data_IF_689070038826
#
_entry.id   IF_689070038826
#
_cell.length_a   1.000
_cell.length_b   1.000
_cell.length_c   1.000
_cell.angle_alpha   90.00
_cell.angle_beta   90.00
_cell.angle_gamma   90.00
#
_symmetry.space_group_name_H-M   'P 1'
#
loop_
_entity.id
_entity.type
_entity.pdbx_description
1 polymer ?
#
# COMPACT_ATOMS: atom_id res chain seq x y z
N UNK A 1 41.76 19.23 39.14
CA UNK A 1 41.59 19.86 37.87
C UNK A 1 41.11 18.72 37.11
N UNK A 2 40.20 18.89 36.45
CA UNK A 2 39.24 17.98 35.19
C UNK A 2 39.98 17.23 34.45
N UNK A 3 39.79 16.22 34.50
CA UNK A 3 40.41 14.89 33.40
C UNK A 3 39.07 14.74 32.22
N UNK A 4 39.39 15.86 31.69
CA UNK A 4 38.40 15.53 29.97
C UNK A 4 38.52 14.34 29.59
N UNK A 5 37.66 13.45 29.75
CA UNK A 5 37.70 12.35 28.41
C UNK A 5 37.31 13.12 26.90
N UNK A 6 38.43 13.34 26.07
CA UNK A 6 38.08 13.74 24.92
C UNK A 6 37.52 12.36 23.81
N UNK A 7 35.77 13.11 23.32
CA UNK A 7 35.33 11.85 22.94
C UNK A 7 35.79 11.44 21.73
N UNK A 8 36.49 10.48 21.21
CA UNK A 8 37.02 10.33 19.35
C UNK A 8 35.94 11.00 18.44
N UNK A 9 35.01 11.62 17.64
CA UNK A 9 34.28 11.33 16.79
C UNK A 9 34.42 10.00 15.85
N UNK A 10 33.07 9.05 15.61
CA UNK A 10 33.08 8.30 15.27
C UNK A 10 33.16 8.87 13.75
N UNK A 11 33.43 8.75 13.14
CA UNK A 11 33.60 9.43 11.43
C UNK A 11 35.08 9.34 11.11
N UNK A 12 35.29 7.76 11.09
CA UNK A 12 36.47 7.21 10.50
C UNK A 12 36.36 5.86 9.54
N UNK A 13 34.96 5.74 9.04
CA UNK A 13 34.33 4.53 7.99
C UNK A 13 33.34 5.15 6.63
N UNK A 14 33.40 6.29 6.59
CA UNK A 14 32.43 6.43 5.49
C UNK A 14 33.05 6.85 4.12
N UNK A 15 34.23 6.28 4.11
CA UNK A 15 35.15 6.88 2.63
C UNK A 15 35.92 5.58 1.94
N UNK A 16 35.18 4.46 1.54
CA UNK A 16 35.64 3.52 0.38
C UNK A 16 34.24 3.93 -0.51
N UNK A 17 34.81 5.43 -1.36
CA UNK A 17 34.22 5.57 -2.14
C UNK A 17 33.25 4.69 -3.29
N UNK A 18 32.15 4.41 -2.71
CA UNK A 18 30.74 3.62 -3.64
C UNK A 18 30.38 4.87 -4.40
N UNK A 19 30.77 4.95 -5.62
CA UNK A 19 30.17 5.71 -6.73
C UNK A 19 28.78 5.64 -6.62
N UNK A 20 28.26 7.17 -7.04
CA UNK A 20 26.47 7.25 -6.94
C UNK A 20 26.09 7.04 -8.11
N UNK A 21 25.06 5.78 -8.37
CA UNK A 21 24.60 5.29 -9.74
C UNK A 21 23.89 6.63 -9.95
N UNK A 22 23.36 7.97 -9.11
CA UNK A 22 22.39 9.05 -9.52
C UNK A 22 23.03 10.02 -10.27
N UNK A 23 22.38 10.76 -10.77
CA UNK A 23 22.73 11.96 -11.79
C UNK A 23 21.81 12.52 -11.69
N UNK A 24 21.65 14.58 -12.02
CA UNK A 24 20.71 15.23 -12.09
C UNK A 24 20.44 15.97 -13.55
N UNK A 25 19.85 16.56 -13.87
CA UNK A 25 19.97 17.68 -14.97
C UNK A 25 18.69 18.72 -14.91
N UNK A 26 19.46 19.82 -14.98
CA UNK A 26 19.02 20.91 -15.48
C UNK A 26 18.28 20.99 -16.90
N UNK A 27 16.94 21.18 -17.12
CA UNK A 27 16.59 21.20 -18.68
C UNK A 27 16.98 23.07 -18.75
N UNK A 28 17.90 23.32 -19.84
CA UNK A 28 18.01 24.44 -20.56
C UNK A 28 17.27 24.55 -21.81
N UNK A 29 17.25 25.38 -22.65
CA UNK A 29 16.33 25.83 -22.97
C UNK A 29 17.22 25.69 -24.80
N UNK A 30 18.50 25.19 -24.63
CA UNK A 30 18.99 24.66 -25.99
C UNK A 30 18.92 22.63 -26.06
N UNK A 31 18.85 22.68 -24.67
CA UNK A 31 18.51 20.80 -24.45
C UNK A 31 17.44 21.12 -25.46
N UNK A 32 16.29 21.61 -24.68
CA UNK A 32 14.53 21.36 -25.84
C UNK A 32 14.82 21.86 -27.43
N UNK A 33 15.68 22.69 -27.70
CA UNK A 33 16.00 22.88 -29.21
C UNK A 33 16.77 21.73 -29.93
N UNK A 34 17.93 21.51 -29.20
CA UNK A 34 18.42 20.31 -29.46
C UNK A 34 18.02 18.79 -29.44
N UNK A 35 16.71 18.57 -28.90
CA UNK A 35 15.91 17.60 -28.89
C UNK A 35 16.82 16.64 -27.80
N UNK A 36 18.43 16.48 -27.52
CA UNK A 36 18.74 15.59 -27.11
C UNK A 36 19.29 16.15 -25.63
N UNK A 37 19.39 15.12 -24.90
CA UNK A 37 19.68 15.37 -23.20
C UNK A 37 21.08 15.10 -23.17
N UNK A 38 22.62 15.47 -22.63
CA UNK A 38 23.49 14.85 -22.57
C UNK A 38 23.56 14.41 -21.23
N UNK A 39 24.43 13.35 -21.27
CA UNK A 39 24.42 12.49 -19.48
C UNK A 39 25.94 13.02 -19.17
N UNK A 40 25.88 13.38 -18.08
CA UNK A 40 27.15 13.59 -17.04
C UNK A 40 28.40 12.72 -17.45
N UNK A 41 29.27 13.19 -17.93
CA UNK A 41 30.73 12.63 -18.14
C UNK A 41 31.30 11.94 -17.12
N UNK A 42 31.38 12.40 -15.93
CA UNK A 42 31.21 11.48 -14.86
C UNK A 42 30.39 10.15 -14.46
N UNK A 43 29.50 9.98 -15.02
CA UNK A 43 28.51 8.64 -15.30
C UNK A 43 28.82 8.18 -16.12
N UNK A 44 29.04 8.35 -17.09
CA UNK A 44 29.49 7.56 -18.90
C UNK A 44 30.98 7.32 -18.65
N UNK A 45 31.42 7.64 -17.40
CA UNK A 45 32.97 6.82 -16.95
C UNK A 45 32.97 5.39 -16.57
N UNK A 46 31.71 5.62 -15.72
CA UNK A 46 31.84 4.41 -14.61
C UNK A 46 30.72 3.33 -15.44
N UNK A 47 29.87 4.13 -15.86
CA UNK A 47 28.41 3.24 -16.36
C UNK A 47 28.28 2.85 -17.81
N UNK A 48 28.97 3.86 -18.70
CA UNK A 48 28.32 3.95 -20.28
C UNK A 48 29.27 2.89 -20.93
N UNK A 49 29.87 1.61 -20.26
CA UNK A 49 29.66 0.72 -21.07
C UNK A 49 28.74 -0.53 -20.71
N UNK A 50 28.03 -0.26 -19.96
CA UNK A 50 27.01 -0.77 -19.45
C UNK A 50 25.75 -0.60 -20.44
N UNK A 51 25.68 0.64 -21.09
CA UNK A 51 24.38 1.40 -21.51
C UNK A 51 24.53 0.61 -23.02
N UNK A 52 23.16 0.08 -22.91
CA UNK A 52 23.08 -0.32 -24.35
C UNK A 52 22.62 1.41 -25.66
N UNK A 53 22.32 1.09 -26.74
CA UNK A 53 22.41 1.53 -27.99
C UNK A 53 20.74 2.13 -27.37
N UNK A 54 20.03 1.51 -26.54
CA UNK A 54 18.84 2.48 -26.23
C UNK A 54 18.51 2.03 -24.41
N UNK A 55 18.18 2.78 -24.16
CA UNK A 55 18.13 2.65 -22.19
C UNK A 55 16.56 2.64 -22.59
N UNK A 56 15.76 2.39 -21.28
CA UNK A 56 14.47 2.61 -20.16
C UNK A 56 14.61 4.11 -19.68
N UNK A 57 13.62 4.75 -19.91
CA UNK A 57 13.29 5.82 -18.58
C UNK A 57 12.02 5.35 -17.91
N UNK A 58 11.72 5.68 -16.70
CA UNK A 58 10.93 4.99 -16.01
C UNK A 58 10.12 6.12 -15.31
N UNK A 59 9.10 6.50 -15.08
CA UNK A 59 8.58 7.64 -14.61
C UNK A 59 7.39 7.00 -13.51
N UNK A 60 7.33 8.38 -12.17
CA UNK A 60 6.55 7.23 -10.90
C UNK A 60 5.63 6.52 -10.96
N UNK A 61 4.65 6.83 -12.28
CA UNK A 61 3.38 6.65 -12.84
C UNK A 61 3.67 5.15 -13.92
N UNK A 62 5.20 4.69 -13.87
CA UNK A 62 5.19 3.44 -14.40
C UNK A 62 5.42 3.52 -15.53
N UNK A 63 4.72 4.67 -16.53
CA UNK A 63 5.26 4.94 -17.80
C UNK A 63 6.56 4.73 -18.31
N UNK A 64 6.72 3.44 -19.05
CA UNK A 64 7.90 3.39 -19.92
C UNK A 64 8.22 3.69 -21.39
N UNK A 65 9.36 4.60 -20.90
CA UNK A 65 9.93 5.33 -22.48
C UNK A 65 11.22 5.07 -23.06
N UNK A 66 10.95 4.08 -23.95
CA UNK A 66 12.63 3.25 -24.53
C UNK A 66 13.08 4.96 -25.13
N UNK A 67 14.20 4.72 -24.88
CA UNK A 67 15.08 6.22 -25.35
C UNK A 67 16.35 6.13 -26.15
N UNK A 68 17.14 6.41 -26.87
CA UNK A 68 18.13 6.41 -28.00
C UNK A 68 19.22 6.53 -27.38
N UNK A 69 20.28 6.25 -27.52
CA UNK A 69 21.43 6.77 -27.04
C UNK A 69 22.19 7.15 -28.53
N UNK A 70 22.54 8.10 -28.27
CA UNK A 70 23.63 8.70 -29.31
C UNK A 70 25.09 8.92 -28.55
N UNK A 71 26.10 8.52 -29.15
CA UNK A 71 27.12 8.40 -29.23
C UNK A 71 28.31 8.83 -29.64
N UNK A 72 29.47 10.16 -29.52
CA UNK A 72 30.35 10.42 -30.20
C UNK A 72 30.96 10.77 -28.81
N UNK A 73 32.10 9.59 -29.22
CA UNK A 73 33.62 9.61 -28.59
C UNK A 73 32.89 9.30 -26.95
N UNK A 74 33.43 10.25 -26.43
CA UNK A 74 32.86 10.29 -25.12
C UNK A 74 31.82 11.30 -24.16
N UNK A 75 31.60 11.75 -25.52
CA UNK A 75 30.01 12.24 -25.01
C UNK A 75 28.62 11.63 -25.66
N UNK A 76 28.04 11.32 -24.67
CA UNK A 76 26.65 10.27 -24.73
C UNK A 76 25.21 10.71 -24.30
N UNK A 77 24.38 11.34 -24.91
CA UNK A 77 23.02 11.97 -24.85
C UNK A 77 21.64 11.19 -25.05
N UNK A 78 20.99 11.53 -24.04
CA UNK A 78 19.53 10.62 -24.59
C UNK A 78 18.94 11.40 -25.96
N UNK A 79 18.97 10.64 -27.06
CA UNK A 79 18.42 11.48 -28.22
C UNK A 79 16.91 11.01 -28.71
N UNK A 80 16.71 9.65 -29.47
CA UNK A 80 15.60 9.25 -30.28
C UNK A 80 14.49 8.81 -28.72
N UNK A 81 13.27 9.21 -29.15
CA UNK A 81 12.29 9.47 -28.14
C UNK A 81 12.79 10.41 -26.71
N UNK A 82 13.37 11.11 -26.38
CA UNK A 82 14.04 11.96 -25.48
C UNK A 82 12.87 13.29 -25.83
N UNK A 83 12.24 13.49 -26.96
CA UNK A 83 11.44 14.82 -26.98
C UNK A 83 10.19 14.49 -26.93
N UNK A 84 9.88 13.61 -26.94
CA UNK A 84 8.91 13.03 -26.86
C UNK A 84 7.93 12.52 -25.52
N UNK A 85 9.12 12.69 -24.01
CA UNK A 85 9.04 13.03 -22.87
C UNK A 85 8.85 14.26 -22.54
N UNK A 86 9.61 14.94 -23.22
CA UNK A 86 9.55 16.69 -23.40
C UNK A 86 7.78 17.16 -23.55
N UNK A 87 7.64 16.34 -24.56
CA UNK A 87 6.31 16.97 -24.85
C UNK A 87 5.06 16.48 -24.12
N UNK A 88 5.13 14.95 -23.93
CA UNK A 88 4.13 14.22 -23.58
C UNK A 88 3.99 15.11 -21.84
N UNK A 89 5.09 15.13 -21.03
CA UNK A 89 4.88 15.72 -19.63
C UNK A 89 4.81 17.34 -19.69
N UNK A 90 5.32 17.97 -20.49
CA UNK A 90 4.93 19.61 -20.95
C UNK A 90 6.35 19.97 -20.06
N UNK A 91 7.63 19.70 -20.40
CA UNK A 91 8.42 19.75 -19.36
C UNK A 91 8.75 20.96 -20.06
N UNK A 92 9.20 22.31 -19.36
CA UNK A 92 10.12 23.37 -19.93
C UNK A 92 11.07 23.91 -19.20
N UNK A 93 12.02 24.60 -20.07
CA UNK A 93 13.30 25.03 -19.16
C UNK A 93 13.28 25.51 -17.88
N UNK A 94 14.20 25.15 -17.07
CA UNK A 94 14.46 25.02 -15.63
C UNK A 94 14.04 24.17 -15.32
N UNK A 95 13.48 22.88 -15.59
CA UNK A 95 12.45 22.04 -14.66
C UNK A 95 14.30 21.53 -14.36
N UNK A 96 13.99 20.59 -13.11
CA UNK A 96 15.16 19.75 -12.49
C UNK A 96 14.81 18.08 -12.92
N UNK A 97 15.73 16.97 -13.70
CA UNK A 97 15.36 15.82 -13.88
C UNK A 97 16.08 15.28 -13.21
N UNK A 98 15.75 14.43 -12.29
CA UNK A 98 16.76 13.34 -11.01
C UNK A 98 16.71 11.86 -12.19
N UNK A 99 17.78 11.35 -12.33
CA UNK A 99 18.20 9.84 -13.07
C UNK A 99 18.62 9.05 -11.55
N UNK A 100 18.11 8.03 -11.47
CA UNK A 100 18.33 7.13 -10.78
C UNK A 100 18.68 5.45 -11.88
N UNK A 101 20.01 5.04 -11.57
CA UNK A 101 20.22 3.93 -12.68
C UNK A 101 20.18 3.15 -11.72
N UNK A 102 19.21 1.98 -12.10
CA UNK A 102 18.96 0.54 -11.08
C UNK A 102 19.58 -0.24 -12.33
N UNK A 103 21.16 -0.21 -12.87
CA UNK A 103 21.63 -1.14 -13.54
C UNK A 103 20.90 -1.69 -14.57
N UNK A 104 21.72 -2.37 -16.13
CA UNK A 104 20.65 -2.60 -17.19
C UNK A 104 20.17 -2.08 -18.14
N UNK A 105 20.88 -0.80 -17.89
CA UNK A 105 19.89 0.60 -19.03
C UNK A 105 18.71 0.97 -18.49
N UNK A 106 18.13 0.46 -17.40
CA UNK A 106 16.97 1.19 -16.94
C UNK A 106 17.23 2.72 -15.86
N UNK A 107 16.50 3.75 -15.92
CA UNK A 107 16.90 4.60 -15.57
C UNK A 107 15.40 4.63 -14.71
N UNK A 108 15.57 4.95 -13.37
CA UNK A 108 14.33 5.84 -12.81
C UNK A 108 14.51 7.58 -13.05
N UNK A 109 13.04 7.84 -13.25
CA UNK A 109 13.30 9.44 -13.49
C UNK A 109 12.53 10.25 -13.16
N UNK A 110 12.32 11.17 -11.85
CA UNK A 110 11.83 11.89 -11.39
C UNK A 110 12.15 13.63 -12.29
N UNK A 111 10.69 13.96 -12.31
CA UNK A 111 10.83 15.37 -13.44
C UNK A 111 9.97 16.44 -12.02
N UNK A 112 10.91 17.56 -11.64
CA UNK A 112 10.34 18.38 -10.96
C UNK A 112 10.54 20.07 -11.74
N UNK A 113 9.51 20.44 -11.50
CA UNK A 113 8.42 22.16 -12.07
C UNK A 113 9.75 23.08 -11.57
N UNK A 114 9.01 24.07 -11.78
CA UNK A 114 9.73 25.58 -11.17
C UNK A 114 9.25 25.70 -9.80
N UNK A 115 8.44 24.71 -8.84
CA UNK A 115 7.98 25.24 -7.86
C UNK A 115 8.69 24.20 -7.00
N UNK A 116 9.57 23.44 -7.21
CA UNK A 116 10.48 22.63 -7.13
C UNK A 116 9.51 21.26 -6.35
N UNK A 117 8.59 21.18 -6.66
CA UNK A 117 7.77 20.17 -6.41
C UNK A 117 7.83 19.11 -7.97
N UNK A 118 7.51 17.45 -7.58
CA UNK A 118 7.47 16.56 -8.95
C UNK A 118 6.08 16.79 -9.54
N UNK A 119 6.28 16.90 -10.55
CA UNK A 119 5.26 16.72 -11.76
C UNK A 119 4.16 15.78 -11.22
N UNK A 120 2.79 15.86 -11.74
CA UNK A 120 2.14 15.31 -12.14
C UNK A 120 1.76 14.71 -13.43
N UNK A 121 2.38 12.97 -13.29
CA UNK A 121 2.05 12.39 -14.52
C UNK A 121 0.83 12.16 -15.61
N UNK A 122 0.27 12.30 -16.54
CA UNK A 122 -0.97 12.26 -16.58
C UNK A 122 -1.15 10.37 -17.04
N UNK A 123 -2.64 10.22 -16.81
CA UNK A 123 -3.52 9.25 -17.00
C UNK A 123 -4.00 8.83 -18.57
N UNK A 124 -3.53 7.46 -18.80
CA UNK A 124 -4.12 7.05 -20.10
C UNK A 124 -5.46 6.56 -19.86
N UNK A 125 -6.66 7.44 -20.31
CA UNK A 125 -8.05 6.83 -20.68
C UNK A 125 -8.67 7.15 -22.72
N UNK A 126 -8.19 6.36 -23.20
CA UNK A 126 -9.03 6.79 -24.26
C UNK A 126 -10.08 6.18 -24.47
N UNK A 127 -11.83 6.78 -24.66
CA UNK A 127 -13.33 6.13 -24.46
C UNK A 127 -13.34 5.85 -25.77
N UNK A 128 -13.94 4.63 -26.37
CA UNK A 128 -14.95 4.00 -27.00
C UNK A 128 -16.32 4.10 -26.64
N UNK A 129 -17.32 4.60 -27.91
CA UNK A 129 -18.23 4.11 -28.23
C UNK A 129 -19.63 3.22 -28.18
N UNK A 130 -20.51 4.09 -28.04
CA UNK A 130 -22.08 3.57 -27.57
C UNK A 130 -22.56 2.14 -28.35
N UNK A 131 -22.51 1.27 -27.94
CA UNK A 131 -24.04 0.58 -28.41
C UNK A 131 -25.47 -0.16 -27.63
N UNK A 132 -26.06 0.51 -27.79
CA UNK A 132 -27.56 0.28 -27.15
C UNK A 132 -27.68 -1.22 -26.56
N UNK A 133 -28.56 -0.57 -25.69
CA UNK A 133 -28.91 -2.36 -24.48
C UNK A 133 -30.27 -2.55 -25.60
N UNK A 134 -30.48 -3.86 -25.10
CA UNK A 134 -31.43 -4.75 -25.46
C UNK A 134 -31.38 -5.75 -24.35
N UNK A 135 -32.75 -5.34 -22.97
CA UNK A 135 -33.12 -6.10 -21.85
C UNK A 135 -34.12 -6.96 -22.30
N UNK A 136 -33.62 -8.42 -21.29
CA UNK A 136 -34.68 -9.42 -21.83
C UNK A 136 -35.06 -9.61 -19.98
N UNK A 137 -36.28 -9.19 -19.12
CA UNK A 137 -36.68 -9.57 -17.94
C UNK A 137 -37.40 -10.51 -17.44
N UNK A 138 -37.25 -11.02 -16.30
CA UNK A 138 -38.51 -11.94 -15.34
C UNK A 138 -37.99 -12.60 -15.11
N UNK A 139 -38.80 -13.32 -13.95
CA UNK A 139 -39.54 -12.69 -12.98
C UNK A 139 -39.28 -13.13 -11.16
N UNK A 140 -40.01 -12.26 -10.40
CA UNK A 140 -39.66 -12.30 -9.22
C UNK A 140 -41.17 -12.99 -8.80
N UNK A 141 -40.54 -13.86 -7.22
CA UNK A 141 -42.04 -14.64 -6.70
C UNK A 141 -41.40 -14.39 -5.13
N UNK A 142 -42.64 -13.59 -4.57
CA UNK A 142 -42.33 -13.01 -2.94
C UNK A 142 -43.35 -14.30 -2.56
N UNK A 143 -43.14 -14.05 -1.15
CA UNK A 143 -43.64 -14.48 0.09
C UNK A 143 -42.47 -15.45 1.22
N UNK A 144 -42.66 -14.72 2.71
CA UNK A 144 -43.22 -14.03 3.41
C UNK A 144 -42.83 -13.66 4.78
N UNK A 145 -43.05 -12.48 5.41
CA UNK A 145 -42.34 -12.31 6.85
C UNK A 145 -41.85 -12.93 8.08
N UNK A 146 -40.84 -12.45 8.50
CA UNK A 146 -40.03 -12.28 9.49
C UNK A 146 -39.35 -11.26 9.97
N UNK A 147 -38.95 -10.64 11.50
CA UNK A 147 -38.10 -9.23 11.53
C UNK A 147 -36.82 -9.55 11.15
N UNK A 148 -36.74 -9.12 10.02
CA UNK A 148 -35.36 -9.03 9.35
C UNK A 148 -34.30 -7.90 10.24
N UNK A 149 -33.49 -8.31 11.01
CA UNK A 149 -32.11 -6.90 10.94
C UNK A 149 -32.31 -6.69 9.44
N UNK A 150 -31.88 -5.63 9.41
CA UNK A 150 -31.36 -4.76 8.09
C UNK A 150 -30.03 -5.60 7.64
N UNK A 151 -30.80 -6.71 6.83
CA UNK A 151 -29.55 -7.20 6.28
C UNK A 151 -28.77 -6.22 5.72
N UNK A 152 -27.76 -6.50 4.64
CA UNK A 152 -26.38 -5.77 4.22
C UNK A 152 -27.84 -5.73 3.11
N UNK A 153 -27.59 -4.36 2.23
CA UNK A 153 -28.07 -4.71 1.09
C UNK A 153 -27.94 -5.13 0.39
N UNK A 154 -28.57 -5.05 -1.34
CA UNK A 154 -28.46 -5.96 -2.13
C UNK A 154 -26.74 -5.80 -2.72
N UNK A 155 -25.68 -7.09 -2.73
CA UNK A 155 -25.14 -6.88 -3.42
C UNK A 155 -24.84 -6.66 -4.62
N UNK A 156 -24.01 -5.41 -4.61
CA UNK A 156 -23.82 -4.66 -6.19
C UNK A 156 -22.27 -5.79 -6.44
N UNK A 157 -23.08 -6.55 -7.60
CA UNK A 157 -22.66 -7.86 -8.66
C UNK A 157 -21.90 -6.92 -8.96
N UNK A 158 -20.51 -6.15 -9.36
CA UNK A 158 -19.94 -5.93 -10.39
C UNK A 158 -19.65 -6.81 -11.77
N UNK A 159 -19.88 -6.76 -12.78
CA UNK A 159 -20.65 -7.97 -13.44
C UNK A 159 -18.67 -7.34 -14.20
N UNK A 160 -17.80 -7.81 -14.33
CA UNK A 160 -16.90 -7.82 -14.94
C UNK A 160 -16.42 -8.58 -16.40
N UNK A 161 -17.57 -8.13 -17.33
CA UNK A 161 -17.07 -8.70 -18.35
C UNK A 161 -16.82 -7.91 -19.31
N UNK A 162 -14.88 -8.75 -19.37
CA UNK A 162 -14.30 -8.87 -20.60
C UNK A 162 -13.42 -7.58 -20.59
N UNK A 163 -13.06 -6.92 -19.32
CA UNK A 163 -11.74 -5.81 -19.50
C UNK A 163 -11.12 -6.73 -18.05
N UNK A 164 -9.82 -6.61 -18.51
CA UNK A 164 -8.87 -6.41 -17.50
C UNK A 164 -8.83 -5.60 -16.13
N UNK A 165 -9.11 -6.40 -15.28
CA UNK A 165 -9.23 -5.43 -13.99
C UNK A 165 -8.30 -4.54 -13.35
N UNK A 166 -7.71 -3.96 -13.03
CA UNK A 166 -6.16 -3.26 -12.57
C UNK A 166 -6.16 -3.39 -11.35
N UNK A 167 -5.29 -4.08 -10.39
CA UNK A 167 -4.64 -3.84 -9.51
C UNK A 167 -4.21 -2.84 -8.73
N UNK A 168 -5.06 -2.20 -7.91
CA UNK A 168 -4.65 -0.76 -7.45
C UNK A 168 -3.81 -1.28 -5.85
N UNK A 169 -2.99 -0.51 -5.76
CA UNK A 169 -2.34 -0.15 -4.12
C UNK A 169 -2.70 1.09 -3.74
N UNK A 170 -2.72 0.98 -2.44
CA UNK A 170 -2.46 2.43 -2.08
C UNK A 170 -2.41 1.94 -0.62
N UNK A 171 -1.36 3.18 -0.27
CA UNK A 171 -0.71 2.78 0.99
C UNK A 171 -0.15 1.59 1.89
N UNK A 172 0.59 0.80 0.66
CA UNK A 172 0.70 -0.54 0.70
C UNK A 172 -0.06 -1.56 0.99
N UNK A 173 -1.61 -1.08 0.51
CA UNK A 173 -2.56 -2.54 0.43
C UNK A 173 -2.97 -2.29 -1.18
N UNK A 174 -3.60 -3.53 -1.17
CA UNK A 174 -4.01 -4.03 -2.68
C UNK A 174 -5.55 -3.18 -2.31
N UNK A 175 -6.68 -1.92 -3.08
CA UNK A 175 -7.67 -1.53 -2.78
C UNK A 175 -8.49 -1.91 -3.74
N UNK A 176 -8.07 -3.00 -4.72
CA UNK A 176 -9.08 -3.49 -5.91
C UNK A 176 -9.62 -4.35 -5.07
N UNK A 177 -11.23 -4.59 -4.79
CA UNK A 177 -11.95 -5.44 -4.07
C UNK A 177 -11.81 -6.73 -4.38
N UNK A 178 -12.05 -7.05 -5.95
CA UNK A 178 -11.95 -8.19 -6.79
C UNK A 178 -10.42 -8.77 -6.18
N UNK A 179 -9.41 -8.31 -6.62
CA UNK A 179 -8.31 -8.74 -6.09
C UNK A 179 -8.23 -9.20 -4.94
N UNK A 180 -8.67 -8.47 -3.81
CA UNK A 180 -8.32 -8.80 -2.18
C UNK A 180 -9.48 -10.03 -2.01
N UNK A 181 -10.48 -10.81 -3.37
CA UNK A 181 -11.15 -11.82 -2.79
C UNK A 181 -10.53 -12.63 -3.47
N UNK A 182 -9.88 -12.60 -4.78
CA UNK A 182 -9.40 -13.53 -5.53
C UNK A 182 -7.85 -14.22 -4.50
N UNK A 183 -7.10 -13.25 -3.54
CA UNK A 183 -5.88 -13.57 -2.77
C UNK A 183 -6.46 -13.83 -1.44
N UNK A 184 -7.54 -14.13 -0.92
CA UNK A 184 -8.21 -14.84 -0.18
C UNK A 184 -8.73 -16.15 -1.22
N UNK A 185 -9.24 -16.58 -1.99
CA UNK A 185 -9.25 -17.91 -2.26
C UNK A 185 -8.42 -18.58 -2.72
N UNK A 186 -7.40 -18.00 -3.14
CA UNK A 186 -6.03 -18.33 -3.44
C UNK A 186 -5.09 -18.69 -2.35
N UNK A 187 -5.29 -18.04 -1.10
CA UNK A 187 -4.70 -18.25 0.31
C UNK A 187 -5.49 -19.71 0.86
N UNK A 188 -7.01 -19.59 0.81
CA UNK A 188 -7.91 -20.66 1.59
C UNK A 188 -7.68 -22.05 0.79
N UNK A 189 -7.44 -22.28 -0.07
CA UNK A 189 -7.28 -23.23 -0.93
C UNK A 189 -6.05 -24.02 -0.99
N UNK A 190 -4.59 -23.03 -0.84
CA UNK A 190 -3.44 -23.81 -0.50
C UNK A 190 -2.77 -23.35 0.81
N UNK A 191 -3.67 -22.88 2.10
CA UNK A 191 -2.46 -23.11 2.93
C UNK A 191 -2.55 -24.71 3.42
N UNK A 192 -1.37 -24.90 3.24
CA UNK A 192 -0.74 -26.50 3.38
C UNK A 192 -0.22 -27.10 5.11
N UNK A 193 0.26 -26.17 5.90
CA UNK A 193 1.09 -26.22 6.78
C UNK A 193 0.62 -25.92 8.34
N UNK A 194 0.80 -26.11 9.52
CA UNK A 194 0.42 -25.76 10.57
C UNK A 194 1.12 -24.67 11.38
N UNK A 195 1.30 -23.70 10.67
CA UNK A 195 2.21 -22.79 10.81
C UNK A 195 1.13 -21.93 12.68
N UNK A 196 1.85 -21.88 13.09
CA UNK A 196 0.94 -21.44 14.28
C UNK A 196 1.20 -19.45 14.96
N UNK A 197 2.14 -19.50 13.94
CA UNK A 197 2.84 -18.01 13.58
C UNK A 197 2.84 -17.68 11.89
N UNK A 198 1.71 -16.39 11.35
CA UNK A 198 2.46 -16.09 10.00
C UNK A 198 3.99 -16.04 10.08
N UNK A 199 4.94 -15.43 10.64
CA UNK A 199 6.35 -15.28 10.65
C UNK A 199 7.01 -16.57 10.63
N UNK A 200 5.91 -17.82 11.06
CA UNK A 200 6.31 -19.17 10.63
C UNK A 200 6.32 -20.19 9.51
N UNK A 201 5.31 -19.27 8.61
CA UNK A 201 5.34 -19.53 7.19
C UNK A 201 6.19 -19.24 6.41
N UNK A 202 6.50 -20.89 5.36
CA UNK A 202 7.71 -20.46 4.72
C UNK A 202 7.83 -19.76 3.73
N UNK A 203 8.83 -18.73 3.24
CA UNK A 203 8.80 -17.89 2.08
C UNK A 203 8.55 -18.44 0.80
N UNK A 204 8.81 -20.09 0.75
CA UNK A 204 8.72 -20.59 -0.89
C UNK A 204 7.30 -21.02 -0.79
N UNK A 205 6.56 -20.92 -0.19
CA UNK A 205 5.10 -21.08 0.07
C UNK A 205 4.03 -19.35 -0.12
N UNK A 206 4.75 -17.91 0.65
CA UNK A 206 4.65 -17.18 0.22
C UNK A 206 4.79 -16.87 -1.84
N UNK A 207 5.86 -17.24 -2.12
CA UNK A 207 6.21 -17.00 -3.27
C UNK A 207 5.50 -18.11 -4.07
N UNK A 208 5.06 -18.91 -3.59
CA UNK A 208 3.69 -20.35 -4.60
C UNK A 208 2.33 -19.28 -4.41
N UNK A 209 2.16 -18.78 -3.42
CA UNK A 209 0.73 -17.89 -3.20
C UNK A 209 1.24 -17.16 -3.80
N UNK A 210 1.94 -15.71 -4.04
CA UNK A 210 1.98 -14.92 -5.09
C UNK A 210 1.83 -15.01 -6.81
N UNK A 211 2.69 -16.21 -6.93
CA UNK A 211 2.44 -16.68 -8.33
C UNK A 211 1.19 -17.20 -8.97
N UNK A 212 0.88 -18.19 -7.91
CA UNK A 212 -1.07 -18.58 -8.18
C UNK A 212 -1.08 -17.07 -8.35
N UNK A 213 -1.08 -16.42 -7.83
CA UNK A 213 -2.11 -15.02 -7.86
C UNK A 213 -1.84 -14.30 -9.21
N UNK A 214 -0.79 -14.10 -9.36
CA UNK A 214 -0.16 -13.80 -10.86
C UNK A 214 -0.84 -14.44 -11.93
N UNK A 215 -1.13 -15.40 -11.80
CA UNK A 215 -1.42 -16.43 -13.17
C UNK A 215 -2.81 -16.16 -13.26
N UNK A 216 -3.92 -15.18 -12.62
CA UNK A 216 -5.17 -15.00 -12.96
C UNK A 216 -5.20 -13.97 -14.03
N UNK A 217 -5.33 -14.21 -15.20
CA UNK A 217 -5.11 -13.80 -16.45
C UNK A 217 -5.98 -12.43 -16.33
N UNK A 218 -7.27 -12.38 -15.79
CA UNK A 218 -7.97 -11.20 -15.48
C UNK A 218 -7.39 -9.86 -14.74
N UNK A 219 -6.77 -9.76 -14.52
CA UNK A 219 -5.61 -8.81 -13.43
C UNK A 219 -4.39 -8.25 -14.45
N UNK A 220 -4.57 -6.72 -14.37
CA UNK A 220 -3.72 -6.04 -15.12
C UNK A 220 -2.90 -5.52 -13.81
N UNK A 221 -2.06 -5.86 -14.28
CA UNK A 221 -0.90 -5.49 -12.79
C UNK A 221 0.59 -4.18 -13.22
N UNK A 222 -0.10 -3.02 -12.26
CA UNK A 222 0.64 -2.09 -13.48
C UNK A 222 1.32 -1.33 -12.49
N UNK A 223 1.34 -1.60 -10.80
CA UNK A 223 2.47 -1.36 -10.00
C UNK A 223 3.82 -2.79 -10.42
N UNK A 224 4.85 -1.94 -9.60
CA UNK A 224 6.40 -2.71 -9.34
C UNK A 224 5.79 -4.22 -8.99
N UNK A 225 6.66 -5.17 -9.07
CA UNK A 225 6.02 -6.29 -8.56
C UNK A 225 6.63 -6.28 -7.11
N UNK A 226 7.59 -5.84 -6.80
CA UNK A 226 8.16 -5.49 -5.22
C UNK A 226 6.86 -5.18 -4.06
N UNK A 227 6.52 -3.83 -5.00
CA UNK A 227 5.55 -3.49 -4.10
C UNK A 227 4.02 -4.12 -4.26
N UNK A 228 4.16 -5.50 -5.58
CA UNK A 228 3.01 -5.73 -5.19
C UNK A 228 3.10 -6.64 -4.28
N UNK A 229 4.29 -7.74 -4.24
CA UNK A 229 4.29 -9.07 -3.66
C UNK A 229 4.20 -8.39 -2.14
N UNK A 230 4.97 -6.96 -1.31
CA UNK A 230 4.58 -6.58 -0.19
C UNK A 230 2.92 -5.95 -0.04
N UNK A 231 2.45 -5.91 -0.64
CA UNK A 231 0.88 -5.33 -0.07
C UNK A 231 0.00 -6.70 -0.96
N UNK A 232 0.64 -7.85 -1.37
CA UNK A 232 0.05 -9.34 -0.92
C UNK A 232 0.52 -9.73 0.19
N UNK A 233 1.56 -9.89 0.26
CA UNK A 233 2.20 -10.70 1.84
C UNK A 233 1.17 -9.64 3.04
N UNK A 234 1.14 -8.58 2.74
CA UNK A 234 0.41 -8.00 4.04
C UNK A 234 -1.07 -8.45 4.49
N UNK A 235 -1.74 -8.42 2.88
CA UNK A 235 -2.89 -8.92 2.72
C UNK A 235 -3.18 -10.36 3.41
N UNK A 236 -2.32 -11.38 2.64
CA UNK A 236 -2.32 -12.97 3.31
C UNK A 236 -2.19 -12.76 4.52
N UNK A 237 -1.02 -11.78 5.82
CA UNK A 237 -0.99 -11.87 7.15
C UNK A 237 -2.20 -11.43 7.42
N UNK A 238 -3.00 -10.83 7.49
CA UNK A 238 -4.38 -10.61 7.92
C UNK A 238 -5.42 -11.86 7.79
N UNK A 239 -5.64 -12.25 5.87
CA UNK A 239 -6.17 -13.22 6.01
C UNK A 239 -5.67 -14.69 6.96
N UNK A 240 -4.56 -14.65 7.05
CA UNK A 240 -3.99 -15.58 8.10
C UNK A 240 -4.34 -15.70 9.54
N UNK A 241 -4.13 -14.57 10.16
CA UNK A 241 -4.86 -14.35 11.30
C UNK A 241 -6.62 -14.64 11.31
N UNK A 242 -7.46 -14.31 10.27
CA UNK A 242 -9.29 -14.91 10.37
C UNK A 242 -9.20 -16.23 10.04
N UNK A 243 -8.24 -16.56 9.54
CA UNK A 243 -8.19 -18.38 9.35
C UNK A 243 -8.15 -18.69 10.42
N UNK A 244 -7.29 -18.25 11.35
CA UNK A 244 -6.70 -18.87 13.08
C UNK A 244 -7.55 -18.96 13.91
N UNK A 245 -8.67 -17.10 13.66
CA UNK A 245 -9.91 -17.33 14.51
C UNK A 245 -10.67 -18.50 14.15
N UNK A 246 -11.58 -18.42 12.94
CA UNK A 246 -11.94 -19.72 12.50
C UNK A 246 -11.57 -20.77 12.64
N UNK A 247 -10.29 -20.97 13.27
CA UNK A 247 -9.78 -22.64 13.65
C UNK A 247 -10.50 -22.65 15.30
N UNK A 248 -9.84 -21.66 15.67
CA UNK A 248 -10.01 -21.62 17.08
C UNK A 248 -11.40 -21.52 17.69
N UNK A 249 -11.88 -20.50 17.08
CA UNK A 249 -13.55 -20.24 18.51
C UNK A 249 -14.37 -21.35 17.67
N UNK A 250 -14.92 -22.09 16.78
CA UNK A 250 -16.00 -22.83 16.68
C UNK A 250 -15.52 -24.23 16.71
N UNK A 251 -14.31 -24.48 16.23
CA UNK A 251 -13.73 -25.64 16.66
C UNK A 251 -13.44 -26.01 17.83
N UNK A 252 -11.87 -25.63 17.81
CA UNK A 252 -11.11 -25.66 19.12
C UNK A 252 -11.86 -25.27 20.48
N UNK A 253 -12.23 -24.32 20.81
CA UNK A 253 -12.93 -23.86 21.41
C UNK A 253 -14.54 -24.70 22.06
N UNK A 254 -14.88 -25.32 21.21
CA UNK A 254 -16.44 -26.15 21.25
C UNK A 254 -16.01 -27.36 21.72
N UNK A 255 -14.62 -28.04 21.83
CA UNK A 255 -14.69 -29.44 22.47
C UNK A 255 -13.50 -28.98 23.77
N UNK A 256 -13.88 -30.13 25.17
CA UNK A 256 -13.70 -29.14 26.20
C UNK A 256 -12.27 -30.57 26.04
N UNK A 257 -12.17 -31.61 26.29
CA UNK A 257 -10.68 -32.67 25.84
C UNK A 257 -10.09 -32.18 24.94
N UNK A 258 -8.69 -32.53 25.47
CA UNK A 258 -7.94 -33.02 24.73
C UNK A 258 -7.88 -33.82 23.51
N UNK A 259 -8.46 -34.81 23.84
CA UNK A 259 -8.16 -36.08 22.65
C UNK A 259 -9.81 -35.35 21.45
N UNK A 260 -11.41 -34.58 22.27
CA UNK A 260 -12.06 -34.69 21.27
C UNK A 260 -11.49 -33.50 20.36
N UNK A 261 -10.93 -32.68 20.94
CA UNK A 261 -10.30 -31.07 19.61
C UNK A 261 -9.37 -31.92 18.67
N UNK A 262 -8.46 -32.93 19.11
CA UNK A 262 -7.74 -33.63 17.75
C UNK A 262 -8.85 -34.44 16.92
N UNK A 263 -9.29 -34.96 17.65
CA UNK A 263 -10.72 -35.67 16.60
C UNK A 263 -11.79 -34.91 15.64
N UNK A 264 -11.47 -34.01 15.76
CA UNK A 264 -11.79 -32.95 15.02
C UNK A 264 -11.80 -31.92 14.08
N UNK A 265 -10.68 -32.26 13.05
CA UNK A 265 -10.39 -31.72 12.51
C UNK A 265 -10.86 -30.84 11.48
N UNK A 266 -10.77 -29.63 11.19
CA UNK A 266 -11.45 -29.41 10.02
C UNK A 266 -10.79 -29.47 8.18
N UNK A 267 -12.07 -29.33 7.48
CA UNK A 267 -11.75 -30.36 6.09
C UNK A 267 -10.58 -29.84 5.59
N UNK A 268 -10.22 -28.23 5.57
CA UNK A 268 -8.90 -27.89 4.61
C UNK A 268 -7.45 -27.92 5.51
N UNK A 269 -7.79 -28.59 6.64
CA UNK A 269 -6.51 -28.80 7.78
C UNK A 269 -6.19 -30.82 7.80
N UNK A 270 -4.90 -30.85 7.67
CA UNK A 270 -4.79 -32.67 7.66
C UNK A 270 -4.77 -32.70 8.92
N UNK A 271 -5.43 -33.97 9.56
CA UNK A 271 -5.67 -34.32 10.72
C UNK A 271 -4.38 -34.34 11.93
N UNK A 272 -3.00 -34.52 10.38
CA UNK A 272 -1.77 -34.25 11.34
C UNK A 272 -1.27 -32.81 11.82
N UNK A 273 -1.43 -32.15 11.08
CA UNK A 273 -1.31 -30.61 11.25
C UNK A 273 -1.91 -30.08 12.34
N UNK A 274 -3.49 -30.81 12.19
CA UNK A 274 -4.79 -29.99 13.12
C UNK A 274 -3.91 -30.31 14.64
N UNK A 275 -3.69 -31.98 14.74
CA UNK A 275 -2.87 -32.39 15.90
C UNK A 275 -1.82 -31.42 17.20
N UNK A 276 -1.04 -31.27 16.19
CA UNK A 276 0.08 -30.02 16.35
C UNK A 276 -0.63 -28.67 16.86
N UNK A 277 -0.89 -28.46 16.13
CA UNK A 277 -1.95 -27.28 16.29
C UNK A 277 -2.98 -27.21 17.92
N UNK A 278 -3.39 -28.29 18.04
CA UNK A 278 -4.29 -28.23 19.26
C UNK A 278 -3.34 -28.53 20.25
N UNK A 279 -1.87 -28.96 20.29
CA UNK A 279 -1.32 -29.32 21.49
C UNK A 279 -0.30 -28.44 21.46
N UNK A 280 0.10 -27.24 20.23
CA UNK A 280 0.33 -26.05 20.56
C UNK A 280 -0.54 -25.31 21.68
N UNK A 281 -1.74 -25.38 21.24
CA UNK A 281 -2.55 -24.08 22.03
C UNK A 281 -3.45 -25.06 23.13
N UNK A 282 -3.17 -25.86 23.50
CA UNK A 282 -3.71 -26.41 24.91
C UNK A 282 -1.81 -26.62 25.97
N UNK A 283 -1.16 -26.00 25.32
CA UNK A 283 0.58 -25.44 26.12
C UNK A 283 0.40 -24.01 26.86
N UNK A 284 0.51 -24.36 28.44
CA UNK A 284 -0.02 -23.56 28.95
C UNK A 284 0.78 -21.86 29.02
N UNK A 285 1.78 -21.99 28.28
CA UNK A 285 2.96 -21.28 28.20
C UNK A 285 2.10 -20.64 26.83
N UNK A 286 1.44 -21.22 25.70
CA UNK A 286 1.00 -20.55 25.38
C UNK A 286 -0.61 -20.16 25.54
N UNK A 287 -1.32 -20.35 26.17
CA UNK A 287 -2.13 -19.79 26.79
C UNK A 287 -2.54 -18.49 28.10
N UNK A 288 -1.42 -18.83 28.74
CA UNK A 288 -1.23 -17.49 29.38
C UNK A 288 -0.94 -16.39 28.68
N UNK A 289 0.30 -16.40 27.34
CA UNK A 289 0.47 -15.50 26.69
C UNK A 289 -0.65 -14.76 25.71
N UNK A 290 -2.22 -15.73 25.68
CA UNK A 290 -3.02 -15.22 24.93
C UNK A 290 -3.73 -14.77 25.77
N UNK A 291 -4.12 -15.17 26.95
CA UNK A 291 -4.49 -14.52 28.64
C UNK A 291 -4.47 -13.06 28.73
N UNK A 292 -2.77 -12.77 28.45
CA UNK A 292 -2.78 -11.61 28.97
C UNK A 292 -2.95 -10.94 27.77
N UNK A 293 -2.69 -10.79 26.72
CA UNK A 293 -3.02 -10.50 24.87
C UNK A 293 -4.79 -9.66 25.01
N UNK A 294 -5.27 -10.64 25.62
CA UNK A 294 -6.75 -10.66 25.65
C UNK A 294 -7.62 -9.51 27.20
N UNK A 295 -6.30 -9.56 27.58
CA UNK A 295 -6.96 -8.75 28.68
C UNK A 295 -6.04 -7.20 28.37
N UNK A 296 -4.89 -7.17 27.38
CA UNK A 296 -4.39 -5.79 27.04
C UNK A 296 -5.72 -5.42 26.05
N UNK A 297 -6.34 -5.96 25.09
CA UNK A 297 -7.29 -5.85 24.31
C UNK A 297 -8.45 -5.02 24.75
N UNK A 298 -9.23 -6.13 26.27
CA UNK A 298 -10.26 -4.90 27.23
C UNK A 298 -9.79 -4.14 27.49
N UNK A 299 -8.42 -3.50 27.84
CA UNK A 299 -8.45 -2.31 28.06
C UNK A 299 -8.12 -1.35 26.97
N UNK A 300 -8.04 -1.83 25.65
CA UNK A 300 -8.30 -0.65 24.75
C UNK A 300 -9.64 0.29 24.54
N UNK A 301 -9.18 1.85 24.64
CA UNK A 301 -10.44 2.56 24.75
C UNK A 301 -10.57 3.56 23.59
N UNK A 302 -10.15 3.39 22.65
CA UNK A 302 -10.72 4.07 21.39
C UNK A 302 -10.65 2.83 20.22
N UNK A 303 -12.06 2.75 19.86
CA UNK A 303 -12.65 2.26 18.41
C UNK A 303 -13.01 2.63 17.58
N UNK A 304 -12.36 2.51 16.31
CA UNK A 304 -12.99 3.18 14.93
C UNK A 304 -14.27 2.76 14.80
N UNK A 305 -15.11 3.24 13.75
CA UNK A 305 -16.50 3.22 13.02
C UNK A 305 -16.92 2.71 11.79
N UNK A 306 -15.27 2.47 10.85
CA UNK A 306 -15.38 2.65 9.66
C UNK A 306 -15.95 0.88 9.00
N UNK A 307 -15.95 0.06 10.16
CA UNK A 307 -16.60 -1.46 9.72
C UNK A 307 -15.54 -2.17 8.77
N UNK A 308 -16.07 -2.81 8.15
CA UNK A 308 -15.56 -3.66 7.33
C UNK A 308 -14.77 -3.39 6.07
N UNK A 309 -14.51 -1.71 6.32
CA UNK A 309 -14.14 -1.20 4.72
C UNK A 309 -12.53 -0.63 5.03
N UNK A 310 -11.30 -1.13 4.63
CA UNK A 310 -9.85 -0.09 5.64
C UNK A 310 -9.95 0.86 4.96
N UNK A 311 -9.30 1.35 5.90
CA UNK A 311 -8.77 2.94 5.91
C UNK A 311 -8.23 3.41 4.41
N UNK A 312 -7.28 2.70 4.06
CA UNK A 312 -6.53 2.46 2.66
C UNK A 312 -7.61 3.03 1.70
N UNK A 313 -8.50 1.79 1.74
CA UNK A 313 -9.21 1.79 0.84
C UNK A 313 -10.66 3.21 1.05
N UNK A 314 -11.16 3.24 2.08
CA UNK A 314 -11.72 4.46 2.24
C UNK A 314 -11.00 5.44 1.50
N UNK A 315 -10.07 5.41 1.82
CA UNK A 315 -8.98 7.17 1.69
C UNK A 315 -8.84 7.14 -0.39
N UNK A 316 -8.48 5.95 -1.09
CA UNK A 316 -8.66 6.36 -1.95
C UNK A 316 -10.09 6.10 -2.68
N UNK A 317 -10.71 5.88 -2.47
CA UNK A 317 -12.08 5.93 -2.94
C UNK A 317 -12.50 7.83 -2.98
N UNK A 318 -12.40 8.10 -1.79
CA UNK A 318 -12.31 9.68 -1.70
C UNK A 318 -11.16 10.42 -2.49
N UNK A 319 -10.17 10.12 -2.84
CA UNK A 319 -9.43 10.75 -3.79
C UNK A 319 -9.98 10.01 -5.15
N UNK A 320 -10.51 9.22 -5.55
CA UNK A 320 -11.39 8.95 -6.96
C UNK A 320 -12.71 9.76 -6.78
N UNK A 321 -13.12 10.18 -6.05
CA UNK A 321 -14.25 11.19 -6.18
C UNK A 321 -14.20 12.24 -6.41
N UNK A 322 -13.03 13.05 -5.37
CA UNK A 322 -12.89 14.07 -5.28
C UNK A 322 -11.43 14.89 -5.87
N UNK A 323 -10.81 14.07 -6.28
CA UNK A 323 -9.59 14.44 -7.13
C UNK A 323 -8.11 14.96 -5.54
N UNK A 324 -8.98 15.05 -4.66
CA UNK A 324 -8.04 15.60 -3.56
C UNK A 324 -7.52 14.67 -2.33
N UNK A 325 -6.58 14.70 -1.59
CA UNK A 325 -6.22 13.90 -0.56
C UNK A 325 -6.59 14.29 0.53
N UNK A 326 -7.43 13.25 1.38
CA UNK A 326 -8.36 13.80 2.14
C UNK A 326 -6.93 14.25 3.25
N UNK A 327 -7.00 14.81 4.72
CA UNK A 327 -6.73 15.37 5.40
C UNK A 327 -6.71 14.32 6.63
N UNK A 328 -5.24 14.01 7.29
CA UNK A 328 -5.17 13.02 7.95
C UNK A 328 -6.08 13.23 9.33
N UNK A 329 -6.32 14.69 9.26
CA UNK A 329 -7.12 15.17 11.19
C UNK A 329 -8.89 14.64 10.55
N UNK A 330 -9.28 15.03 9.07
CA UNK A 330 -10.71 14.84 8.93
C UNK A 330 -10.54 13.65 8.90
N UNK A 331 -9.63 12.70 8.42
CA UNK A 331 -10.00 10.81 7.98
C UNK A 331 -9.52 10.66 9.65
N UNK A 332 -9.32 10.86 10.55
CA UNK A 332 -9.04 10.41 11.89
C UNK A 332 -10.81 10.77 12.66
N UNK A 333 -11.09 12.09 12.81
CA UNK A 333 -12.59 12.48 12.66
C UNK A 333 -13.63 11.09 12.07
N UNK A 334 -13.73 11.19 10.88
CA UNK A 334 -14.39 10.46 9.95
C UNK A 334 -14.65 8.95 10.46
N UNK A 335 -13.70 8.53 11.20
CA UNK A 335 -13.10 7.05 11.34
C UNK A 335 -13.42 6.85 13.06
N UNK A 336 -13.34 7.78 13.94
CA UNK A 336 -13.95 7.99 14.74
C UNK A 336 -15.30 8.54 15.06
N UNK A 337 -16.05 8.74 14.27
CA UNK A 337 -17.58 9.58 14.82
C UNK A 337 -18.42 8.49 13.88
N UNK A 338 -19.92 8.09 14.69
CA UNK A 338 -20.93 7.45 14.44
C UNK A 338 -21.90 7.95 13.78
N UNK A 339 -22.65 7.46 13.07
CA UNK A 339 -24.12 8.15 12.67
C UNK A 339 -25.19 7.27 13.51
N UNK A 340 -25.84 8.24 14.51
CA UNK A 340 -27.23 7.89 15.42
C UNK A 340 -28.42 7.63 14.66
N UNK A 341 -29.17 6.99 15.05
CA UNK A 341 -30.28 6.37 14.54
C UNK A 341 -31.42 7.57 13.77
N UNK A 342 -30.87 9.05 14.43
CA UNK A 342 -31.52 10.14 13.99
C UNK A 342 -31.05 11.28 13.17
N UNK A 343 -29.63 10.39 12.51
CA UNK A 343 -28.88 11.28 11.40
C UNK A 343 -27.68 11.84 12.55
N UNK A 344 -27.90 12.18 13.55
CA UNK A 344 -26.28 13.23 14.32
C UNK A 344 -25.14 12.08 14.62
N UNK A 345 -23.96 12.90 14.38
CA UNK A 345 -22.76 12.32 14.47
C UNK A 345 -22.40 12.31 15.85
N UNK A 346 -21.60 11.38 15.91
CA UNK A 346 -21.05 11.08 17.51
C UNK A 346 -20.09 10.44 17.73
N UNK A 347 -19.20 11.02 18.25
CA UNK A 347 -17.84 10.74 19.05
C UNK A 347 -17.97 9.42 19.11
N UNK A 348 -16.84 8.17 19.00
CA UNK A 348 -16.90 7.06 19.39
C UNK A 348 -16.14 6.48 20.98
N UNK A 349 -15.33 7.38 21.42
CA UNK A 349 -15.30 7.81 22.93
C UNK A 349 -14.48 9.17 22.97
N UNK A 350 -14.55 9.15 24.15
CA UNK A 350 -14.27 10.70 25.18
C UNK A 350 -12.90 10.95 24.82
N UNK A 351 -12.35 9.69 24.17
CA UNK A 351 -11.14 10.15 24.17
C UNK A 351 -10.44 10.62 22.85
N UNK A 352 -11.16 9.72 21.41
CA UNK A 352 -11.25 10.05 20.70
C UNK A 352 -11.60 12.06 19.79
N UNK A 353 -12.50 12.61 20.68
CA UNK A 353 -13.25 13.67 21.13
C UNK A 353 -11.53 14.34 21.45
N UNK A 354 -11.49 14.08 22.78
CA UNK A 354 -10.08 15.28 22.90
C UNK A 354 -9.05 15.21 22.29
N UNK A 355 -8.63 13.90 21.59
CA UNK A 355 -7.53 14.31 20.61
C UNK A 355 -7.88 14.71 19.22
N UNK A 356 -8.87 14.61 18.76
CA UNK A 356 -9.45 15.77 17.75
C UNK A 356 -9.71 17.16 18.11
N UNK A 357 -10.41 17.24 19.47
CA UNK A 357 -10.10 19.22 19.64
C UNK A 357 -8.52 19.18 20.10
N UNK A 358 -7.67 18.35 20.45
CA UNK A 358 -5.92 19.09 20.39
C UNK A 358 -5.49 19.05 19.27
N UNK A 359 -5.42 18.03 17.93
CA UNK A 359 -5.27 18.80 16.73
C UNK A 359 -5.98 19.91 16.59
N UNK A 360 -7.20 20.30 15.98
CA UNK A 360 -7.70 21.35 15.86
C UNK A 360 -7.34 22.85 16.38
N UNK A 361 -6.80 22.66 17.93
CA UNK A 361 -6.29 23.70 18.13
C UNK A 361 -4.81 23.87 18.03
N UNK A 362 -4.00 23.09 17.35
CA UNK A 362 -3.10 22.89 17.32
C UNK A 362 -3.00 23.33 15.68
N UNK A 363 -3.84 23.19 15.05
CA UNK A 363 -4.25 23.13 13.77
C UNK A 363 -4.18 24.97 13.89
N UNK A 364 -4.70 25.41 14.29
CA UNK A 364 -5.37 26.84 14.35
C UNK A 364 -4.24 27.96 15.39
N UNK A 365 -3.16 27.09 16.06
CA UNK A 365 -2.30 27.99 16.43
C UNK A 365 -1.21 28.05 15.27
N UNK A 366 -0.93 27.24 14.52
CA UNK A 366 0.14 26.83 13.74
C UNK A 366 -0.45 27.94 12.36
N UNK A 367 -1.98 28.24 12.22
CA UNK A 367 -2.23 29.04 11.29
C UNK A 367 -2.00 30.15 11.67
N UNK A 368 -2.35 31.00 12.73
CA UNK A 368 -1.54 31.94 13.40
C UNK A 368 -0.20 32.53 13.55
N UNK A 369 0.83 31.80 13.44
CA UNK A 369 1.94 31.80 13.65
C UNK A 369 2.88 31.84 12.45
N UNK A 370 2.36 32.40 11.03
CA UNK A 370 2.68 32.33 9.60
C UNK A 370 4.26 32.46 9.68
N UNK A 371 4.58 31.19 9.31
CA UNK A 371 6.39 31.28 8.51
C UNK A 371 6.37 29.77 8.26
N UNK A 372 5.06 28.69 7.91
CA UNK A 372 5.47 27.61 7.29
C UNK A 372 4.24 26.87 7.11
N UNK A 373 3.42 26.26 6.08
CA UNK A 373 2.43 24.97 6.10
C UNK A 373 2.57 24.17 6.89
N UNK A 374 2.22 24.25 7.46
CA UNK A 374 2.04 22.80 9.07
C UNK A 374 0.91 21.90 8.10
N UNK A 375 1.89 20.58 8.31
CA UNK A 375 1.27 19.33 7.91
C UNK A 375 0.14 18.58 8.51
N UNK A 376 -0.92 18.19 8.66
CA UNK A 376 -1.61 17.68 9.32
C UNK A 376 -1.58 16.66 9.71
N UNK A 377 -0.23 15.48 9.35
CA UNK A 377 0.59 14.35 9.47
C UNK A 377 1.48 14.96 10.79
N UNK A 378 1.96 16.12 10.54
CA UNK A 378 2.72 16.31 11.62
C UNK A 378 1.81 16.72 12.93
N UNK A 379 1.42 17.47 12.48
CA UNK A 379 0.20 17.75 13.65
C UNK A 379 -0.55 16.46 14.71
N UNK A 380 -0.75 15.12 13.62
CA UNK A 380 -1.44 14.29 14.07
C UNK A 380 0.05 13.54 15.24
N UNK A 381 0.69 13.45 14.52
CA UNK A 381 1.74 12.35 14.88
C UNK A 381 2.46 12.86 16.56
N UNK A 382 2.34 14.68 17.00
CA UNK A 382 2.82 15.36 17.72
C UNK A 382 1.73 15.08 19.02
N UNK A 383 0.31 14.87 18.71
CA UNK A 383 -0.77 14.59 19.59
C UNK A 383 -0.94 13.11 19.28
N UNK A 384 -0.94 12.24 18.92
CA UNK A 384 -1.18 10.89 18.50
C UNK A 384 0.39 10.17 19.14
N UNK A 385 1.38 10.39 18.85
CA UNK A 385 2.35 9.81 18.76
C UNK A 385 2.63 8.97 17.66
N UNK A 386 4.46 8.48 17.34
CA UNK A 386 4.34 7.91 16.55
C UNK A 386 3.76 6.31 16.60
N UNK A 387 3.37 5.68 14.92
CA UNK A 387 3.37 4.59 14.65
C UNK A 387 3.95 3.26 15.70
N UNK A 388 3.54 2.43 16.60
CA UNK A 388 3.98 1.25 17.26
C UNK A 388 3.48 0.13 16.41
N UNK A 389 4.50 -0.38 16.42
CA UNK A 389 4.61 -1.83 15.87
C UNK A 389 3.75 -1.52 14.54
N UNK A 390 3.80 -0.43 13.42
CA UNK A 390 3.40 -0.58 12.52
C UNK A 390 1.82 -0.23 12.49
N UNK A 391 1.55 -0.05 13.56
CA UNK A 391 -0.23 0.91 13.75
C UNK A 391 0.00 2.12 14.34
N UNK A 392 -0.89 3.00 13.83
CA UNK A 392 -1.59 4.67 14.16
C UNK A 392 -2.34 4.07 14.66
N UNK A 393 -2.56 5.23 15.95
CA UNK A 393 -3.76 5.11 16.52
C UNK A 393 -4.87 6.03 16.24
N UNK A 394 -5.73 5.19 16.13
CA UNK A 394 -7.22 6.13 15.26
C UNK A 394 -6.72 5.89 14.48
N UNK A 395 -6.21 6.01 12.98
CA UNK A 395 -5.97 5.51 11.50
C UNK A 395 -5.73 3.91 11.26
N UNK A 396 -5.63 2.85 12.12
CA UNK A 396 -5.56 1.65 11.26
C UNK A 396 -4.38 0.87 11.79
#
# INVERSE_FOLDING_TARGET
>A
MASSRRIEPIISNFMAGKLSHNFYKIVLPETIADKKLRIPEKFVKEFGDELSAFVTLIVPNGRVWPVGLMKDGIKVWFHDGWHDIIEYYKITARYVLVFKYENNSNFLVLVFNLSACEILYPCNCEEPGNYQQNSVHQPEMESSTGAKRKGRGKARGVAYRGQDIEVNIYQGRIVTPVAVREISIVFYQNITGPWIKYKEYPEVEHEALFARFKQIQRFRYTCIEEDLNAAFLKTVSNLYGNWMHRLRKPIFEKYKSPKERIAHPPDNVSPVVWKEMVDKWIDAKWQNKSKKSSNSQKSVQMYHTTGSVSFATDKYEQVKQTGVEPSTIDCFKKFNMSKTKDGEAKWSSEKAKALHEKMESKKRSAAANQDYEVDDWDIYLEVVGEASHGRVVGLG
#
